data_IF_652684129316
#
_entry.id   IF_652684129316
#
_cell.length_a   1.000
_cell.length_b   1.000
_cell.length_c   1.000
_cell.angle_alpha   90.00
_cell.angle_beta   90.00
_cell.angle_gamma   90.00
#
_symmetry.space_group_name_H-M   'P 1'
#
loop_
_entity.id
_entity.type
_entity.pdbx_description
1 polymer ?
#
# COMPACT_ATOMS: atom_id res chain seq x y z
N UNK A 1 -23.70 -25.45 64.32
CA UNK A 1 -23.11 -25.71 63.10
C UNK A 1 -21.85 -25.28 62.68
N UNK A 2 -20.71 -25.15 63.09
CA UNK A 2 -19.68 -24.58 63.10
C UNK A 2 -18.66 -25.40 62.93
N UNK A 3 -18.09 -26.64 63.54
CA UNK A 3 -17.29 -28.08 63.56
C UNK A 3 -17.17 -28.62 62.54
N UNK A 4 -17.97 -29.12 61.69
CA UNK A 4 -17.73 -29.78 60.48
C UNK A 4 -17.12 -28.95 59.14
N UNK A 5 -16.80 -27.37 59.27
CA UNK A 5 -16.30 -26.41 58.52
C UNK A 5 -14.97 -27.27 58.24
N UNK A 6 -14.22 -26.97 59.69
CA UNK A 6 -13.05 -27.02 59.91
C UNK A 6 -12.45 -28.55 59.30
N UNK A 7 -12.80 -29.46 59.99
CA UNK A 7 -12.34 -30.86 59.53
C UNK A 7 -12.31 -30.82 57.83
N UNK A 8 -13.15 -30.25 57.12
CA UNK A 8 -12.49 -30.49 55.45
C UNK A 8 -11.42 -29.89 55.15
N UNK A 9 -10.94 -28.83 55.74
CA UNK A 9 -9.85 -28.29 55.23
C UNK A 9 -8.88 -28.64 55.38
N UNK A 10 -8.36 -29.54 56.87
CA UNK A 10 -7.10 -30.14 56.91
C UNK A 10 -6.91 -31.72 56.26
N UNK A 11 -7.83 -31.97 54.86
CA UNK A 11 -7.60 -32.92 54.06
C UNK A 11 -6.64 -32.33 52.84
N UNK A 12 -6.55 -30.86 52.17
CA UNK A 12 -5.69 -30.63 51.27
C UNK A 12 -4.25 -31.02 51.62
N UNK A 13 -3.96 -32.18 51.08
CA UNK A 13 -2.07 -32.01 50.73
C UNK A 13 -1.60 -31.01 50.05
N UNK A 14 -0.32 -30.61 50.30
CA UNK A 14 -0.05 -29.80 49.28
C UNK A 14 -0.17 -30.30 47.69
N UNK A 15 -0.71 -29.15 46.82
CA UNK A 15 -0.33 -29.60 45.33
C UNK A 15 0.78 -30.04 45.22
N UNK A 16 1.62 -30.94 44.22
CA UNK A 16 1.98 -31.61 43.36
C UNK A 16 2.45 -30.47 42.30
N UNK A 17 3.20 -29.89 42.43
CA UNK A 17 4.14 -29.04 41.37
C UNK A 17 4.62 -30.04 40.62
N UNK A 18 3.69 -30.64 39.35
CA UNK A 18 3.92 -31.03 38.49
C UNK A 18 4.72 -30.18 37.29
N UNK A 19 5.93 -30.29 36.97
CA UNK A 19 7.38 -30.26 36.46
C UNK A 19 6.69 -28.38 35.35
N UNK A 20 7.19 -27.23 36.06
CA UNK A 20 6.98 -25.80 35.58
C UNK A 20 8.57 -26.29 34.82
N UNK A 21 8.27 -26.01 33.68
CA UNK A 21 9.57 -25.85 32.89
C UNK A 21 10.07 -24.30 33.21
N UNK A 22 11.10 -24.40 33.74
CA UNK A 22 11.91 -23.26 34.03
C UNK A 22 11.80 -22.04 32.16
N UNK A 23 11.79 -21.24 32.58
CA UNK A 23 11.73 -20.44 31.42
C UNK A 23 13.10 -20.69 30.78
N UNK A 24 12.84 -20.86 29.09
CA UNK A 24 14.67 -20.86 28.53
C UNK A 24 15.11 -19.47 28.82
N UNK A 25 16.29 -19.80 29.70
CA UNK A 25 17.22 -18.87 29.43
C UNK A 25 17.99 -18.49 28.15
N UNK A 26 18.16 -16.93 28.33
CA UNK A 26 18.29 -16.12 26.67
C UNK A 26 19.53 -16.77 26.50
N UNK A 27 20.21 -17.18 27.46
CA UNK A 27 21.62 -17.13 27.39
C UNK A 27 21.86 -18.57 26.76
N UNK A 28 22.12 -18.81 25.84
CA UNK A 28 22.69 -20.04 25.63
C UNK A 28 23.37 -21.01 26.29
N UNK A 29 23.70 -22.59 26.18
CA UNK A 29 24.70 -23.33 27.16
C UNK A 29 25.92 -22.78 27.23
N UNK A 30 26.12 -22.22 26.04
CA UNK A 30 27.53 -21.34 25.53
C UNK A 30 27.68 -20.46 26.66
N UNK A 31 26.68 -19.48 26.76
CA UNK A 31 26.66 -18.16 27.64
C UNK A 31 26.20 -17.20 26.56
N UNK A 32 26.10 -17.70 24.80
CA UNK A 32 25.79 -16.81 23.80
C UNK A 32 24.48 -16.26 23.68
N UNK A 33 24.70 -15.23 23.61
CA UNK A 33 23.43 -14.43 23.41
C UNK A 33 22.73 -14.36 21.88
N UNK A 34 21.68 -14.68 21.27
CA UNK A 34 21.56 -15.03 19.63
C UNK A 34 20.44 -14.12 19.06
N UNK A 35 20.59 -13.41 18.38
CA UNK A 35 19.40 -12.98 18.00
C UNK A 35 19.36 -12.52 16.43
N UNK A 36 18.32 -12.60 15.55
CA UNK A 36 18.07 -12.21 14.35
C UNK A 36 17.43 -10.90 14.27
N UNK A 37 18.37 -10.08 13.07
CA UNK A 37 17.90 -9.03 12.50
C UNK A 37 17.65 -8.54 11.31
N UNK A 38 16.85 -8.12 10.40
CA UNK A 38 16.62 -7.30 9.13
C UNK A 38 17.74 -6.26 9.11
N UNK A 39 18.48 -7.08 8.30
CA UNK A 39 19.49 -6.23 7.79
C UNK A 39 19.69 -4.57 6.39
N UNK A 40 18.52 -4.91 5.80
CA UNK A 40 17.55 -4.38 5.27
C UNK A 40 16.62 -3.85 5.08
N UNK A 41 16.39 -2.78 4.96
CA UNK A 41 14.71 -1.64 5.35
C UNK A 41 14.22 -2.51 3.76
N UNK A 42 12.61 -2.24 4.30
CA UNK A 42 11.55 -2.42 3.18
C UNK A 42 11.03 -1.38 2.65
N UNK A 43 10.72 -1.88 1.05
CA UNK A 43 10.18 -0.46 0.10
C UNK A 43 8.86 -0.46 0.67
N UNK A 44 8.83 0.99 1.00
CA UNK A 44 7.23 1.70 1.35
C UNK A 44 7.32 2.50 0.43
N UNK A 45 5.35 2.45 0.04
CA UNK A 45 4.36 1.70 0.48
C UNK A 45 4.23 0.05 0.04
N UNK A 46 3.62 -0.30 0.87
CA UNK A 46 3.24 -1.89 0.35
C UNK A 46 1.92 -2.08 -0.43
N UNK A 47 1.85 -2.84 -0.89
CA UNK A 47 -0.16 -3.19 -1.36
C UNK A 47 -0.17 -4.92 -1.48
N UNK A 48 -1.19 -4.81 -1.25
CA UNK A 48 -1.94 -6.55 -1.71
C UNK A 48 -1.75 -6.71 -2.66
N UNK A 49 -1.29 -7.92 -3.10
CA UNK A 49 -0.51 -9.05 -3.95
C UNK A 49 0.49 -8.41 -5.41
N UNK A 50 1.16 -7.35 -4.12
CA UNK A 50 2.56 -6.75 -4.55
C UNK A 50 3.63 -7.94 -3.90
N UNK A 51 5.14 -7.56 -4.64
CA UNK A 51 6.29 -8.20 -3.96
C UNK A 51 6.66 -7.70 -2.91
N UNK A 52 6.44 -7.91 -2.05
CA UNK A 52 7.56 -7.46 -0.62
C UNK A 52 9.21 -7.02 -1.04
N UNK A 53 9.45 -6.03 -1.19
CA UNK A 53 10.93 -5.56 -1.16
C UNK A 53 11.75 -4.67 -1.27
N UNK A 54 13.08 -4.68 -0.82
CA UNK A 54 14.37 -4.00 0.15
C UNK A 54 14.31 -2.86 -0.80
N UNK A 55 14.49 -1.79 0.34
CA UNK A 55 14.70 -0.27 -0.73
C UNK A 55 15.63 -0.59 -1.96
N UNK A 56 14.82 0.55 -2.85
CA UNK A 56 15.37 0.52 -4.25
C UNK A 56 15.55 -0.56 -4.62
N UNK A 57 14.91 -1.56 -4.55
CA UNK A 57 14.67 -3.17 -5.43
C UNK A 57 15.65 -3.89 -4.69
N UNK A 58 16.38 -3.56 -3.61
CA UNK A 58 17.12 -4.69 -3.08
C UNK A 58 16.50 -5.63 -2.45
N UNK A 59 17.65 -6.76 -2.31
CA UNK A 59 17.72 -7.80 -1.86
C UNK A 59 16.88 -7.52 -0.25
N UNK A 60 15.77 -8.34 0.92
CA UNK A 60 16.19 -8.00 2.11
C UNK A 60 16.87 -9.19 3.05
N UNK A 61 18.11 -8.83 3.82
CA UNK A 61 19.13 -9.61 4.24
C UNK A 61 18.80 -9.84 5.37
N UNK A 62 18.91 -11.17 6.30
CA UNK A 62 18.84 -11.49 7.48
C UNK A 62 20.22 -12.11 7.86
N UNK A 63 20.72 -11.48 9.27
CA UNK A 63 21.74 -11.94 10.01
C UNK A 63 21.38 -12.79 11.20
N UNK A 64 21.94 -13.30 11.60
CA UNK A 64 22.15 -13.76 12.93
C UNK A 64 23.65 -12.81 13.48
N UNK A 65 23.59 -12.35 14.87
CA UNK A 65 24.03 -11.78 15.53
C UNK A 65 24.38 -11.75 16.86
N UNK A 66 25.73 -12.59 17.31
CA UNK A 66 25.73 -12.56 19.05
C UNK A 66 25.13 -11.11 19.74
N UNK A 67 24.55 -10.60 20.22
CA UNK A 67 24.21 -10.11 20.91
C UNK A 67 25.26 -9.06 21.95
N UNK A 68 26.22 -9.97 22.63
CA UNK A 68 27.37 -9.41 23.18
C UNK A 68 28.41 -9.30 22.60
N UNK A 69 28.91 -9.80 20.96
CA UNK A 69 29.68 -9.16 20.46
C UNK A 69 29.66 -8.05 19.33
N UNK A 70 28.25 -7.93 19.31
CA UNK A 70 27.72 -7.79 17.51
C UNK A 70 28.19 -8.25 16.45
N UNK A 71 28.80 -9.47 16.08
CA UNK A 71 29.24 -9.95 15.43
C UNK A 71 28.20 -10.91 14.68
N UNK A 72 28.11 -10.83 13.09
CA UNK A 72 27.47 -12.01 12.51
C UNK A 72 28.57 -13.54 13.06
N UNK A 73 27.52 -14.10 13.62
CA UNK A 73 27.44 -15.47 13.99
C UNK A 73 27.83 -16.00 12.21
N UNK A 74 29.01 -16.64 11.46
CA UNK A 74 29.18 -17.48 10.61
C UNK A 74 29.21 -19.37 10.44
N UNK A 75 29.71 -19.84 11.98
CA UNK A 75 30.00 -20.97 12.19
C UNK A 75 28.62 -21.76 13.18
N UNK A 76 29.20 -22.63 13.46
CA UNK A 76 27.86 -23.90 14.09
C UNK A 76 26.32 -24.28 13.65
N UNK A 77 25.86 -25.20 14.17
CA UNK A 77 24.40 -25.66 13.60
C UNK A 77 23.46 -24.08 13.62
N UNK A 78 23.07 -22.92 14.61
CA UNK A 78 22.69 -21.99 14.55
C UNK A 78 22.67 -20.71 13.17
N UNK A 79 24.26 -21.10 12.49
CA UNK A 79 25.01 -20.43 11.54
C UNK A 79 24.02 -20.77 9.81
N UNK A 80 23.46 -22.02 10.00
CA UNK A 80 22.69 -22.48 9.23
C UNK A 80 21.32 -23.23 9.56
N UNK A 81 20.59 -22.50 10.49
CA UNK A 81 19.47 -22.59 10.96
C UNK A 81 18.37 -22.07 10.07
N UNK A 82 17.12 -22.75 9.66
CA UNK A 82 15.91 -22.34 9.42
C UNK A 82 14.81 -21.72 9.55
N UNK A 83 14.29 -20.66 9.28
CA UNK A 83 13.72 -19.43 9.67
C UNK A 83 11.94 -19.53 9.49
N UNK A 84 10.98 -19.15 10.28
CA UNK A 84 9.68 -19.01 9.40
C UNK A 84 9.46 -17.71 9.60
N UNK A 85 9.17 -17.03 8.39
CA UNK A 85 8.55 -15.80 7.91
C UNK A 85 7.14 -15.41 8.67
N UNK A 86 6.78 -14.24 9.79
CA UNK A 86 5.27 -14.71 9.91
C UNK A 86 4.89 -12.83 9.74
N UNK A 87 3.86 -12.59 10.18
CA UNK A 87 3.44 -11.27 10.47
C UNK A 87 2.59 -11.27 12.22
N UNK A 88 3.16 -10.20 12.31
CA UNK A 88 2.58 -9.48 13.70
C UNK A 88 1.74 -8.57 13.75
N UNK A 89 1.71 -7.89 15.05
CA UNK A 89 0.54 -6.64 15.06
C UNK A 89 1.66 -5.41 14.78
N UNK A 90 1.15 -4.63 14.35
CA UNK A 90 1.63 -2.84 14.10
C UNK A 90 2.27 -2.42 15.43
N UNK A 91 1.42 -2.57 16.82
CA UNK A 91 1.50 -2.13 18.03
C UNK A 91 2.32 -2.88 18.69
N UNK A 92 2.88 -4.22 18.05
CA UNK A 92 4.10 -5.02 19.08
C UNK A 92 4.94 -3.67 18.87
N UNK A 93 5.58 -3.01 20.00
CA UNK A 93 5.84 -2.33 20.34
C UNK A 93 6.30 -2.26 21.87
N UNK A 94 8.33 -2.85 21.67
CA UNK A 94 8.74 -2.30 23.08
C UNK A 94 9.32 -0.98 23.16
N UNK A 95 8.43 -0.14 24.00
CA UNK A 95 9.00 1.28 23.85
C UNK A 95 10.30 1.88 25.06
N UNK A 96 9.95 0.36 25.71
CA UNK A 96 10.66 0.65 27.43
C UNK A 96 12.42 0.12 27.18
N UNK A 97 12.29 -0.91 26.02
CA UNK A 97 13.78 -1.59 25.93
C UNK A 97 13.78 -2.69 26.05
N UNK A 98 12.64 -3.38 26.85
CA UNK A 98 12.92 -4.50 27.42
C UNK A 98 12.77 -5.56 26.16
N UNK A 99 13.77 -6.43 26.30
CA UNK A 99 13.30 -7.92 25.72
C UNK A 99 12.44 -8.38 25.76
N UNK A 100 11.22 -8.81 24.94
CA UNK A 100 10.18 -9.78 24.55
C UNK A 100 10.55 -11.61 24.88
N UNK A 101 9.45 -12.22 25.53
CA UNK A 101 9.65 -13.10 25.20
C UNK A 101 9.39 -13.82 24.07
N UNK A 102 9.58 -15.64 24.27
CA UNK A 102 8.76 -15.92 23.16
C UNK A 102 7.46 -16.08 23.04
N UNK A 103 7.08 -16.02 24.18
CA UNK A 103 5.44 -15.91 24.26
C UNK A 103 4.68 -14.95 23.72
N UNK A 104 5.65 -14.22 23.87
CA UNK A 104 4.87 -12.26 23.83
C UNK A 104 5.09 -12.39 22.59
N UNK A 105 6.18 -13.11 21.72
CA UNK A 105 6.26 -12.67 20.11
C UNK A 105 4.98 -13.50 19.54
N UNK A 106 4.70 -14.80 19.87
CA UNK A 106 4.54 -15.55 19.78
C UNK A 106 2.26 -15.09 19.76
N UNK A 107 2.44 -14.49 20.92
CA UNK A 107 0.56 -13.92 20.95
C UNK A 107 0.38 -12.80 19.62
N UNK A 108 1.69 -12.18 19.50
CA UNK A 108 1.42 -11.00 18.79
C UNK A 108 1.61 -11.37 17.10
N UNK A 109 1.34 -12.55 16.70
CA UNK A 109 1.47 -13.04 15.39
C UNK A 109 0.43 -13.02 14.92
N UNK A 110 -0.34 -12.52 13.85
CA UNK A 110 -1.75 -12.37 12.94
C UNK A 110 -2.02 -13.26 12.34
N UNK A 111 -3.10 -14.14 12.45
CA UNK A 111 -3.59 -15.01 11.40
C UNK A 111 -4.45 -14.13 10.18
N UNK A 112 -4.66 -14.84 9.39
CA UNK A 112 -5.87 -14.47 8.34
C UNK A 112 -7.18 -14.12 8.97
N UNK A 113 -7.87 -13.51 8.60
CA UNK A 113 -9.15 -13.35 8.62
C UNK A 113 -10.14 -14.84 8.35
N UNK A 114 -11.20 -15.34 9.31
CA UNK A 114 -12.05 -16.23 8.80
C UNK A 114 -12.45 -16.45 7.62
N UNK A 115 -12.16 -17.76 6.42
CA UNK A 115 -12.59 -17.58 5.55
C UNK A 115 -11.95 -17.05 4.65
N UNK A 116 -10.94 -16.44 4.50
CA UNK A 116 -10.01 -15.92 3.77
C UNK A 116 -8.70 -16.68 3.53
N UNK A 117 -7.54 -16.19 2.08
CA UNK A 117 -6.68 -16.93 2.11
C UNK A 117 -5.36 -16.80 3.22
N UNK A 118 -4.01 -17.38 3.52
CA UNK A 118 -3.07 -16.88 4.18
C UNK A 118 -3.04 -15.56 4.19
N UNK A 119 -2.65 -14.87 5.25
CA UNK A 119 -2.37 -13.06 5.06
C UNK A 119 -1.04 -12.74 4.29
N UNK A 120 -0.16 -13.98 4.37
CA UNK A 120 1.28 -13.89 3.65
C UNK A 120 1.51 -15.49 2.71
N UNK A 121 1.73 -14.74 1.62
CA UNK A 121 1.95 -15.84 0.55
C UNK A 121 3.40 -15.89 -0.27
N UNK A 122 4.27 -17.19 -0.55
CA UNK A 122 5.04 -17.01 -1.31
C UNK A 122 6.49 -17.67 -0.45
N UNK A 123 7.15 -17.44 -0.46
CA UNK A 123 8.70 -18.17 -0.05
C UNK A 123 8.64 -17.61 1.93
N UNK A 124 7.63 -18.51 3.04
CA UNK A 124 7.84 -18.07 4.23
C UNK A 124 9.16 -18.53 5.14
N UNK A 125 9.92 -18.89 4.14
CA UNK A 125 11.27 -19.56 4.83
C UNK A 125 12.46 -19.69 4.65
N UNK A 126 13.23 -18.89 5.25
CA UNK A 126 14.38 -18.78 5.07
C UNK A 126 15.49 -19.73 5.62
N UNK A 127 16.42 -19.98 4.89
CA UNK A 127 17.70 -20.86 5.49
C UNK A 127 18.74 -19.54 5.39
N UNK A 128 19.42 -19.90 6.93
CA UNK A 128 20.97 -19.26 6.85
C UNK A 128 21.71 -19.68 6.30
N UNK A 129 23.27 -19.13 5.72
CA UNK A 129 24.35 -19.90 5.50
C UNK A 129 25.27 -18.97 5.87
N UNK A 130 25.80 -19.53 6.80
CA UNK A 130 27.44 -18.93 7.45
C UNK A 130 26.46 -17.48 8.43
N UNK A 131 25.24 -17.80 8.73
CA UNK A 131 24.85 -16.94 9.78
C UNK A 131 23.84 -15.88 8.68
N UNK A 132 23.82 -15.64 7.77
CA UNK A 132 23.09 -14.77 6.21
C UNK A 132 21.96 -15.78 5.61
N UNK A 133 20.78 -15.17 5.85
CA UNK A 133 19.61 -15.23 5.18
C UNK A 133 19.13 -14.36 3.92
N UNK A 134 18.29 -14.40 3.37
CA UNK A 134 18.18 -13.55 2.02
C UNK A 134 16.56 -14.07 1.82
N UNK A 135 15.53 -12.92 2.32
CA UNK A 135 14.08 -13.36 2.39
C UNK A 135 13.71 -13.81 0.40
N UNK A 136 12.78 -14.67 0.34
CA UNK A 136 12.63 -14.78 -0.90
C UNK A 136 10.98 -14.10 -1.39
N UNK A 137 10.28 -14.36 -2.34
CA UNK A 137 9.16 -14.05 -3.04
C UNK A 137 8.07 -13.86 -1.60
N UNK A 138 7.75 -12.44 -1.93
CA UNK A 138 6.42 -12.27 -0.82
C UNK A 138 5.21 -11.62 -0.79
N UNK A 139 4.46 -12.05 -0.73
CA UNK A 139 3.07 -10.99 -0.96
C UNK A 139 1.85 -11.03 0.14
N UNK A 140 1.46 -9.90 0.41
CA UNK A 140 0.50 -9.78 1.06
C UNK A 140 -0.88 -10.22 0.31
N UNK A 141 -2.04 -10.65 0.89
CA UNK A 141 -2.97 -11.20 0.38
C UNK A 141 -4.35 -10.49 0.84
N UNK A 142 -3.95 -9.69 1.85
CA UNK A 142 -4.98 -8.89 2.61
C UNK A 142 -4.34 -7.54 3.11
N UNK A 143 -5.05 -6.15 3.07
CA UNK A 143 -4.56 -5.12 3.65
C UNK A 143 -4.67 -4.63 4.93
N UNK A 144 -3.93 -4.19 5.53
CA UNK A 144 -3.95 -3.87 7.17
C UNK A 144 -4.80 -2.77 7.86
N UNK A 145 -5.74 -2.92 6.93
CA UNK A 145 -6.84 -1.12 7.43
C UNK A 145 -7.88 -2.53 8.35
N UNK A 146 -8.15 -3.37 8.78
CA UNK A 146 -9.19 -4.07 9.53
C UNK A 146 -8.12 -4.26 10.65
N UNK A 147 -7.19 -4.33 11.26
CA UNK A 147 -6.32 -4.38 12.66
C UNK A 147 -6.50 -3.10 12.93
N UNK A 148 -6.46 -3.54 14.23
CA UNK A 148 -6.96 -2.42 15.18
C UNK A 148 -5.72 -1.07 15.18
N UNK A 149 -4.59 -1.56 15.10
CA UNK A 149 -3.10 -0.68 14.76
C UNK A 149 -2.85 -0.18 13.41
N UNK A 150 -3.75 -0.62 12.36
CA UNK A 150 -3.84 -0.48 11.26
C UNK A 150 -2.59 -0.89 10.64
N UNK A 151 -1.48 -1.47 11.20
CA UNK A 151 -0.17 -1.72 10.63
C UNK A 151 0.17 -3.18 10.76
N UNK A 152 1.26 -3.64 10.20
CA UNK A 152 1.64 -5.36 10.50
C UNK A 152 3.05 -4.57 10.37
N UNK A 153 3.75 -5.86 11.03
CA UNK A 153 5.30 -6.14 10.90
C UNK A 153 5.76 -7.40 10.09
N UNK A 154 6.96 -7.68 9.98
CA UNK A 154 7.44 -9.08 9.07
C UNK A 154 8.40 -8.90 10.66
N UNK A 155 7.99 -10.36 11.18
CA UNK A 155 8.70 -11.57 12.22
C UNK A 155 9.28 -12.29 11.55
N UNK A 156 10.94 -12.72 12.10
CA UNK A 156 11.27 -14.13 11.54
C UNK A 156 11.49 -14.84 13.13
N UNK A 157 11.35 -16.37 12.89
CA UNK A 157 11.65 -17.09 14.57
C UNK A 157 11.98 -18.19 13.91
N UNK A 158 13.07 -18.96 14.49
CA UNK A 158 13.39 -20.17 14.31
C UNK A 158 12.03 -21.69 14.47
N UNK A 159 12.37 -21.62 12.99
CA UNK A 159 11.21 -23.35 12.48
C UNK A 159 11.24 -24.11 13.49
N UNK A 160 10.07 -24.81 13.78
CA UNK A 160 10.21 -25.79 14.64
C UNK A 160 11.51 -27.32 14.49
N UNK A 161 12.21 -27.85 15.36
CA UNK A 161 12.66 -28.82 15.49
C UNK A 161 13.95 -28.26 14.84
N UNK A 162 14.25 -27.01 14.55
CA UNK A 162 15.85 -26.71 14.79
C UNK A 162 16.12 -25.75 15.78
N UNK A 163 17.27 -25.79 16.26
CA UNK A 163 18.14 -25.16 17.20
C UNK A 163 17.40 -25.66 18.66
N UNK A 164 17.11 -27.04 19.25
CA UNK A 164 16.29 -27.28 20.28
C UNK A 164 17.39 -27.37 21.65
N UNK A 165 16.91 -26.54 22.32
CA UNK A 165 17.63 -26.07 23.65
C UNK A 165 18.05 -24.58 23.58
N UNK A 166 18.43 -23.99 22.65
CA UNK A 166 18.85 -22.50 22.12
C UNK A 166 17.88 -21.60 21.78
N UNK A 167 18.15 -20.71 23.02
CA UNK A 167 17.63 -19.75 22.40
C UNK A 167 17.84 -18.47 21.52
N UNK A 168 17.05 -18.27 20.10
CA UNK A 168 17.43 -17.31 19.29
C UNK A 168 16.42 -16.20 19.33
N UNK A 169 16.65 -15.42 19.63
CA UNK A 169 15.72 -13.90 19.75
C UNK A 169 15.24 -13.93 18.00
N UNK A 170 13.75 -13.66 17.93
CA UNK A 170 12.92 -13.21 17.05
C UNK A 170 13.40 -12.03 16.17
N UNK A 171 13.55 -11.49 14.85
CA UNK A 171 13.31 -10.44 14.55
C UNK A 171 12.04 -9.86 14.47
N UNK A 172 11.90 -8.51 14.65
CA UNK A 172 10.83 -8.02 13.28
C UNK A 172 11.17 -6.69 13.00
N UNK A 173 10.58 -6.38 12.34
CA UNK A 173 10.66 -4.63 11.48
C UNK A 173 9.83 -3.93 12.05
N UNK A 174 10.22 -2.27 11.47
CA UNK A 174 9.49 -1.35 11.95
C UNK A 174 7.82 -1.58 11.04
N UNK A 175 7.40 -0.85 11.63
CA UNK A 175 5.62 -1.05 11.67
C UNK A 175 5.44 -0.34 10.38
N UNK A 176 4.62 -1.39 9.59
CA UNK A 176 4.08 -0.68 7.98
C UNK A 176 2.56 -1.07 7.57
N UNK A 177 2.35 0.32 7.09
CA UNK A 177 0.73 -0.10 6.32
C UNK A 177 0.94 -0.92 5.02
N UNK A 178 0.16 -2.12 4.87
CA UNK A 178 -0.11 -2.63 3.34
C UNK A 178 -1.85 -2.17 3.18
N UNK A 179 -1.39 -1.61 1.58
CA UNK A 179 -2.30 -0.93 1.10
C UNK A 179 -2.91 -1.96 0.37
N UNK A 180 -4.88 -1.61 -0.20
CA UNK A 180 -5.55 -2.52 -0.74
C UNK A 180 -4.99 -1.96 -2.57
N UNK A 181 -4.65 -2.81 -3.36
CA UNK A 181 -3.70 -2.36 -4.62
C UNK A 181 -4.80 -1.72 -5.44
N UNK A 182 -6.30 -2.50 -5.48
CA UNK A 182 -6.92 -1.92 -6.22
C UNK A 182 -7.47 -0.06 -5.52
N UNK A 183 -6.91 0.18 -4.72
CA UNK A 183 -6.79 1.87 -4.21
C UNK A 183 -5.47 2.36 -5.05
N UNK A 184 -4.29 1.80 -5.54
CA UNK A 184 -3.63 2.75 -6.29
C UNK A 184 -3.56 2.24 -7.83
N UNK A 185 -4.29 1.03 -8.51
CA UNK A 185 -4.80 0.67 -9.73
C UNK A 185 -5.79 1.82 -9.72
N UNK A 186 -6.95 2.04 -9.30
CA UNK A 186 -7.88 2.90 -9.24
C UNK A 186 -7.76 5.22 -9.11
N UNK A 187 -6.15 4.53 -8.34
CA UNK A 187 -6.25 5.81 -7.92
C UNK A 187 -6.66 7.35 -8.98
N UNK A 188 -7.01 8.31 -8.67
CA UNK A 188 -7.31 9.72 -9.66
C UNK A 188 -5.83 10.44 -10.06
N UNK A 189 -5.81 10.46 -10.89
CA UNK A 189 -4.29 11.58 -11.23
C UNK A 189 -4.71 12.81 -10.79
N UNK A 190 -3.94 13.62 -10.18
CA UNK A 190 -3.87 15.27 -10.19
C UNK A 190 -2.25 15.70 -10.32
N UNK A 191 -2.17 16.53 -11.44
CA UNK A 191 -3.57 16.92 -12.73
C UNK A 191 -3.47 15.22 -13.34
N UNK A 192 -5.19 15.45 -13.98
CA UNK A 192 -5.33 14.37 -15.20
C UNK A 192 -4.37 14.67 -15.97
N UNK A 193 -4.12 13.61 -17.03
CA UNK A 193 -3.58 14.23 -18.37
C UNK A 193 -4.43 13.74 -19.52
N UNK A 194 -4.64 14.28 -20.55
CA UNK A 194 -5.02 14.58 -21.84
C UNK A 194 -5.51 12.78 -22.31
N UNK A 195 -4.64 11.71 -22.50
CA UNK A 195 -4.50 10.60 -22.54
C UNK A 195 -5.09 9.49 -21.54
N UNK A 196 -5.23 10.15 -20.00
CA UNK A 196 -6.04 9.15 -19.26
C UNK A 196 -7.14 8.95 -19.54
N UNK A 197 -7.69 7.44 -19.30
CA UNK A 197 -9.24 6.99 -19.09
C UNK A 197 -9.85 8.46 -18.47
N UNK A 198 -11.75 8.28 -19.30
CA UNK A 198 -11.81 9.11 -18.14
C UNK A 198 -12.31 8.59 -16.83
N UNK A 199 -12.31 7.43 -16.40
CA UNK A 199 -12.09 7.26 -15.06
C UNK A 199 -11.03 7.60 -13.98
N UNK A 200 -10.20 8.18 -15.21
CA UNK A 200 -9.16 8.88 -13.55
C UNK A 200 -9.88 10.30 -13.36
N UNK A 201 -10.39 10.37 -13.87
CA UNK A 201 -11.32 11.78 -12.98
C UNK A 201 -12.19 11.65 -12.00
N UNK A 202 -12.51 12.47 -10.87
CA UNK A 202 -12.86 12.72 -9.52
C UNK A 202 -14.64 12.02 -10.29
N UNK A 203 -15.10 11.73 -9.18
CA UNK A 203 -16.38 11.29 -9.36
C UNK A 203 -17.11 9.98 -10.09
N UNK A 204 -15.98 9.77 -11.06
CA UNK A 204 -16.19 8.18 -11.97
C UNK A 204 -15.88 7.29 -11.90
N UNK A 205 -16.63 6.67 -11.06
CA UNK A 205 -15.34 4.74 -10.98
C UNK A 205 -15.07 4.21 -12.00
N UNK A 206 -14.13 3.66 -12.36
CA UNK A 206 -13.46 2.48 -13.23
C UNK A 206 -14.46 1.46 -13.05
N UNK A 207 -15.50 1.21 -14.20
CA UNK A 207 -16.49 0.00 -14.38
C UNK A 207 -17.49 0.68 -13.69
N UNK A 208 -18.20 1.79 -12.85
CA UNK A 208 -18.84 2.47 -12.82
C UNK A 208 -20.03 2.65 -13.68
N UNK A 209 -21.18 2.96 -13.12
CA UNK A 209 -22.23 3.50 -13.91
C UNK A 209 -22.06 4.85 -14.88
N UNK A 210 -21.43 5.67 -14.49
CA UNK A 210 -21.13 7.04 -15.32
C UNK A 210 -19.86 6.54 -15.94
N UNK A 211 -18.91 5.94 -15.67
CA UNK A 211 -18.00 5.27 -16.62
C UNK A 211 -18.31 4.45 -18.33
N UNK A 212 -19.42 3.69 -17.62
CA UNK A 212 -19.96 2.87 -18.81
C UNK A 212 -21.05 3.57 -19.50
N UNK A 213 -21.88 5.11 -19.22
CA UNK A 213 -22.19 5.71 -19.83
C UNK A 213 -21.71 7.13 -21.24
N UNK A 214 -20.61 7.06 -20.52
CA UNK A 214 -19.57 7.70 -21.05
C UNK A 214 -19.04 7.20 -22.05
N UNK A 215 -18.29 5.87 -22.03
CA UNK A 215 -17.84 5.14 -23.39
C UNK A 215 -18.84 4.77 -24.01
N UNK A 216 -20.05 3.91 -23.65
CA UNK A 216 -21.41 4.35 -24.48
C UNK A 216 -21.63 5.21 -24.77
N UNK A 217 -20.90 6.50 -24.72
CA UNK A 217 -21.43 7.87 -25.89
C UNK A 217 -20.23 8.23 -26.44
N UNK A 218 -18.95 7.29 -26.89
CA UNK A 218 -17.68 7.43 -27.33
C UNK A 218 -16.92 8.23 -26.08
N UNK A 219 -16.85 8.99 -25.54
CA UNK A 219 -16.07 9.43 -24.25
C UNK A 219 -15.23 8.71 -23.48
N UNK A 220 -13.95 8.02 -24.08
CA UNK A 220 -13.03 6.96 -23.44
C UNK A 220 -11.86 8.09 -22.54
N UNK A 221 -11.72 8.96 -22.93
CA UNK A 221 -10.37 9.79 -22.54
C UNK A 221 -10.74 10.80 -21.66
N UNK A 222 -9.71 11.59 -20.96
CA UNK A 222 -10.24 13.25 -20.36
C UNK A 222 -9.92 14.24 -21.65
N UNK A 223 -9.51 13.96 -22.76
CA UNK A 223 -9.54 15.00 -23.80
C UNK A 223 -10.72 14.78 -23.92
N UNK A 224 -11.47 13.72 -24.52
CA UNK A 224 -12.95 13.60 -25.24
C UNK A 224 -14.09 13.96 -24.18
N UNK A 225 -13.78 13.93 -22.91
CA UNK A 225 -14.81 14.77 -21.90
C UNK A 225 -14.82 16.01 -21.96
N UNK A 226 -13.49 16.65 -21.98
CA UNK A 226 -12.79 18.19 -22.13
C UNK A 226 -13.15 18.76 -23.46
N UNK A 227 -12.99 18.19 -24.71
CA UNK A 227 -14.05 18.61 -25.72
C UNK A 227 -15.67 18.96 -25.54
N UNK A 228 -15.95 17.58 -24.98
CA UNK A 228 -17.47 17.68 -24.83
C UNK A 228 -18.09 18.88 -24.01
N UNK A 229 -16.99 19.01 -22.69
CA UNK A 229 -17.82 19.76 -21.57
C UNK A 229 -17.22 21.31 -22.38
N UNK A 230 -16.41 21.57 -22.97
CA UNK A 230 -16.11 22.91 -23.76
C UNK A 230 -17.30 23.23 -24.84
N UNK A 231 -17.65 22.33 -25.43
CA UNK A 231 -18.84 22.55 -26.63
C UNK A 231 -20.04 23.03 -26.27
N UNK A 232 -20.61 22.09 -25.37
CA UNK A 232 -22.05 21.17 -24.48
C UNK A 232 -21.86 20.39 -23.60
N UNK A 233 -22.26 21.37 -22.17
CA UNK A 233 -21.78 20.82 -21.05
C UNK A 233 -23.18 20.17 -20.44
N UNK A 234 -24.18 20.65 -21.34
CA UNK A 234 -25.93 20.20 -21.07
C UNK A 234 -25.75 18.97 -21.34
N UNK A 235 -25.10 18.69 -22.69
CA UNK A 235 -25.11 17.02 -22.87
C UNK A 235 -24.39 16.24 -22.51
N UNK A 236 -23.16 16.46 -21.79
CA UNK A 236 -22.52 15.74 -21.14
C UNK A 236 -23.24 15.42 -19.34
N UNK A 237 -23.71 16.29 -19.24
CA UNK A 237 -24.44 16.25 -18.10
C UNK A 237 -26.06 15.28 -17.92
N UNK A 238 -26.30 15.67 -19.33
CA UNK A 238 -27.57 14.40 -19.81
C UNK A 238 -27.11 13.08 -19.98
N UNK A 239 -25.73 13.13 -20.91
CA UNK A 239 -25.40 11.67 -20.37
C UNK A 239 -25.02 11.19 -19.08
N UNK A 240 -24.66 11.77 -18.31
CA UNK A 240 -24.07 11.53 -16.61
C UNK A 240 -25.76 11.13 -15.94
N UNK A 241 -26.44 11.63 -16.52
CA UNK A 241 -28.10 11.57 -15.55
C UNK A 241 -28.06 11.84 -14.09
N UNK A 242 -29.51 11.99 -13.86
CA UNK A 242 -29.43 11.98 -12.39
C UNK A 242 -29.17 12.06 -10.80
N UNK A 243 -28.31 10.48 -11.76
CA UNK A 243 -27.53 10.51 -10.61
C UNK A 243 -26.45 11.10 -10.12
N UNK A 244 -25.80 11.99 -11.43
CA UNK A 244 -25.07 13.70 -10.89
C UNK A 244 -25.63 14.33 -10.26
N UNK A 245 -25.34 14.54 -9.23
CA UNK A 245 -25.48 15.46 -8.28
C UNK A 245 -24.84 17.24 -8.81
N UNK A 246 -25.16 17.95 -8.12
CA UNK A 246 -24.40 19.20 -8.67
C UNK A 246 -23.26 19.39 -8.15
N UNK A 247 -22.77 19.03 -6.82
CA UNK A 247 -22.02 19.08 -5.78
C UNK A 247 -20.83 18.19 -6.44
N UNK A 248 -21.19 16.83 -7.03
CA UNK A 248 -20.45 15.75 -7.49
C UNK A 248 -20.19 16.21 -10.07
N UNK A 249 -21.03 16.99 -9.91
CA UNK A 249 -20.59 17.49 -11.20
C UNK A 249 -19.24 18.86 -10.71
N UNK A 250 -19.86 19.77 -10.00
CA UNK A 250 -18.81 20.63 -10.09
C UNK A 250 -17.45 20.09 -9.78
N UNK A 251 -17.23 19.02 -8.80
CA UNK A 251 -15.86 18.51 -8.61
C UNK A 251 -15.20 18.01 -9.55
N UNK A 252 -16.30 17.29 -10.49
CA UNK A 252 -15.60 16.39 -11.70
C UNK A 252 -15.17 17.68 -12.62
N UNK A 253 -15.60 18.65 -12.99
CA UNK A 253 -15.23 19.67 -14.02
C UNK A 253 -13.80 19.96 -13.43
N UNK A 254 -14.34 21.05 -12.48
CA UNK A 254 -12.94 21.24 -11.53
C UNK A 254 -11.62 20.57 -11.76
N UNK A 255 -11.82 19.04 -11.24
CA UNK A 255 -10.51 18.16 -11.64
C UNK A 255 -10.57 17.99 -12.84
N UNK A 256 -11.27 18.32 -13.63
CA UNK A 256 -10.56 18.11 -15.05
C UNK A 256 -10.14 19.17 -15.41
N UNK A 257 -10.45 20.30 -15.12
CA UNK A 257 -10.34 21.36 -15.80
C UNK A 257 -8.47 21.95 -15.05
N UNK A 258 -8.22 21.16 -14.18
CA UNK A 258 -6.96 20.54 -13.48
C UNK A 258 -5.70 20.40 -15.07
N UNK A 259 -6.24 19.46 -15.68
CA UNK A 259 -5.71 19.11 -16.94
C UNK A 259 -4.24 19.84 -17.49
N UNK A 260 -3.27 19.30 -17.74
CA UNK A 260 -2.30 19.97 -18.79
C UNK A 260 -2.37 19.96 -20.06
N UNK A 261 -2.69 20.82 -20.58
CA UNK A 261 -2.78 21.20 -22.28
C UNK A 261 -1.37 21.23 -22.90
N UNK A 262 -1.66 20.37 -23.92
CA UNK A 262 -0.23 19.85 -24.72
C UNK A 262 0.14 20.45 -25.59
N UNK A 263 -0.21 21.90 -25.31
CA UNK A 263 0.48 23.22 -26.07
C UNK A 263 -0.53 22.89 -27.82
N UNK A 264 -0.25 21.93 -28.05
CA UNK A 264 -0.78 22.05 -29.48
C UNK A 264 -2.24 22.87 -29.77
N UNK A 265 -2.36 23.96 -30.68
CA UNK A 265 -3.08 24.78 -31.79
C UNK A 265 -3.76 23.85 -32.50
N UNK A 266 -4.53 24.26 -32.72
CA UNK A 266 -5.49 23.98 -34.60
C UNK A 266 -6.31 25.03 -34.97
N UNK A 267 -5.65 25.50 -35.82
CA UNK A 267 -5.80 26.97 -37.04
C UNK A 267 -6.78 26.65 -38.23
N UNK A 268 -7.93 27.01 -38.13
CA UNK A 268 -8.58 27.10 -39.16
C UNK A 268 -8.62 28.67 -40.30
N UNK A 269 -8.11 28.28 -41.22
CA UNK A 269 -8.75 29.98 -41.81
C UNK A 269 -9.82 29.48 -43.02
N UNK A 270 -10.33 31.03 -43.01
CA UNK A 270 -11.46 31.17 -43.36
C UNK A 270 -11.68 30.95 -45.10
N UNK A 271 -10.44 31.26 -45.61
CA UNK A 271 -10.04 31.06 -47.22
C UNK A 271 -8.72 30.82 -47.38
N UNK A 272 -8.75 30.66 -49.01
CA UNK A 272 -7.11 29.93 -49.49
C UNK A 272 -5.81 31.18 -49.30
N UNK A 273 -6.37 32.05 -48.78
CA UNK A 273 -5.54 33.34 -48.64
C UNK A 273 -4.73 33.52 -47.07
N UNK A 274 -5.19 33.48 -46.09
CA UNK A 274 -4.42 32.38 -44.79
C UNK A 274 -4.67 34.34 -44.47
N UNK A 275 -5.98 34.67 -44.57
CA UNK A 275 -5.70 36.63 -44.32
C UNK A 275 -6.05 36.77 -42.20
N UNK A 276 -7.28 35.49 -42.42
CA UNK A 276 -7.82 35.35 -41.02
C UNK A 276 -8.20 33.65 -40.90
N UNK A 277 -7.66 33.62 -39.51
CA UNK A 277 -7.69 32.28 -38.70
C UNK A 277 -8.03 31.93 -37.41
N UNK A 278 -8.95 31.27 -37.27
CA UNK A 278 -9.17 30.81 -35.81
C UNK A 278 -8.55 29.81 -35.38
N UNK A 279 -7.85 30.69 -34.28
CA UNK A 279 -7.02 29.42 -33.29
C UNK A 279 -7.58 28.54 -32.17
N UNK A 280 -7.91 27.28 -31.69
CA UNK A 280 -8.01 26.41 -30.75
C UNK A 280 -7.61 25.66 -30.45
N UNK A 281 -7.26 25.47 -29.04
CA UNK A 281 -6.49 24.53 -28.52
C UNK A 281 -7.21 23.21 -28.48
N UNK A 282 -6.01 22.25 -27.71
CA UNK A 282 -6.50 20.69 -27.69
C UNK A 282 -8.03 20.18 -27.44
N UNK A 283 -8.47 21.16 -26.71
CA UNK A 283 -10.16 20.98 -25.83
C UNK A 283 -11.12 21.57 -26.99
N UNK A 284 -10.60 22.12 -28.20
CA UNK A 284 -11.32 23.17 -29.10
C UNK A 284 -11.89 24.17 -28.30
N UNK A 285 -11.51 25.01 -27.52
CA UNK A 285 -11.62 25.51 -27.01
C UNK A 285 -11.03 27.19 -27.55
N UNK A 286 -11.80 28.07 -27.98
CA UNK A 286 -11.12 29.29 -28.38
C UNK A 286 -10.25 30.16 -27.89
N UNK A 287 -9.06 29.77 -28.70
CA UNK A 287 -7.64 30.74 -28.10
C UNK A 287 -7.53 31.89 -28.83
N UNK A 288 -7.83 31.91 -29.86
CA UNK A 288 -7.51 33.78 -30.70
C UNK A 288 -7.78 33.70 -31.94
N UNK A 289 -7.56 34.60 -32.53
CA UNK A 289 -7.89 35.15 -33.51
C UNK A 289 -6.21 35.81 -34.41
N UNK A 290 -6.00 34.87 -35.84
CA UNK A 290 -5.32 35.43 -36.50
C UNK A 290 -5.81 36.47 -37.51
N UNK A 291 -5.10 37.20 -37.32
CA UNK A 291 -5.67 38.77 -38.52
C UNK A 291 -4.50 39.40 -38.88
N UNK A 292 -4.06 39.54 -40.72
CA UNK A 292 -2.92 40.01 -41.13
C UNK A 292 -1.64 39.86 -40.26
N UNK A 293 -1.06 38.80 -40.18
CA UNK A 293 0.49 38.19 -39.65
C UNK A 293 -0.01 38.08 -37.99
N UNK A 294 -0.85 39.15 -37.27
CA UNK A 294 -1.08 39.19 -36.08
C UNK A 294 -1.89 38.57 -35.15
N UNK A 295 -1.54 37.91 -33.79
CA UNK A 295 -2.25 36.88 -33.09
C UNK A 295 -3.06 37.94 -32.23
N UNK A 296 -4.31 38.11 -31.92
CA UNK A 296 -5.42 38.36 -31.19
C UNK A 296 -5.64 37.11 -30.09
N UNK A 297 -5.25 37.10 -28.45
CA UNK A 297 -6.19 36.66 -28.02
C UNK A 297 -7.81 36.72 -27.69
N UNK A 298 -8.36 35.57 -27.39
CA UNK A 298 -9.60 35.27 -27.43
C UNK A 298 -9.96 36.20 -26.68
N UNK A 299 -9.25 36.59 -25.07
CA UNK A 299 -9.55 37.50 -24.36
C UNK A 299 -10.15 38.69 -24.52
N UNK A 300 -9.44 39.17 -25.60
CA UNK A 300 -8.76 40.67 -26.49
C UNK A 300 -10.41 41.05 -27.79
N UNK A 301 -10.96 40.00 -27.72
CA UNK A 301 -11.86 39.76 -29.02
C UNK A 301 -13.52 40.28 -28.22
N UNK A 302 -14.29 41.25 -28.98
CA UNK A 302 -15.04 41.77 -28.52
C UNK A 302 -16.67 40.61 -29.07
N UNK A 303 -17.52 40.61 -27.94
CA UNK A 303 -18.58 39.47 -28.24
C UNK A 303 -19.28 39.61 -29.63
N UNK A 304 -18.89 40.48 -30.78
CA UNK A 304 -19.22 40.31 -32.28
C UNK A 304 -18.56 39.78 -32.78
N UNK A 305 -17.01 39.48 -32.24
CA UNK A 305 -15.97 38.65 -32.98
C UNK A 305 -16.04 37.06 -32.31
N UNK A 306 -16.89 37.04 -31.26
CA UNK A 306 -16.97 35.52 -30.70
C UNK A 306 -17.60 34.70 -31.24
N UNK A 307 -18.93 35.45 -31.97
CA UNK A 307 -20.22 34.84 -32.72
C UNK A 307 -20.65 34.84 -34.00
N UNK A 308 -19.50 35.49 -34.86
CA UNK A 308 -18.83 34.83 -36.16
C UNK A 308 -19.14 33.74 -36.63
#
# INVERSE_FOLDING_TARGET
>A
VSEEVERALAKLGPPRLSGRSSPKQIEGPDGRSLQLHFRSRLSLPLFTGGKVEGEQGAAIHIVLVDSKTGHVVTTGPEASVKLDVVVLEGDFNNEDDEDWTQEEFESHVVKEREGKRPLLTGDLQVILKEGVGTLGDLTFTDNSSWIRSRKFRLGLKVASGYCEGMRVREAKTEAFTVKDHRGELYKKHYPPALNDDVWRLEKIGKDGSFHKKLNTAGIFTVEDFLRIAVRDQQKLRTILGSGMSNKMWDALLDHAKTCVLSGKFYVYYNDDTRDVGVVFNNIYELNGLITGEQYLPADSLSDSQKVG
#
